data_IF_888516835924
#
_entry.id   IF_888516835924
#
_cell.length_a   1.000
_cell.length_b   1.000
_cell.length_c   1.000
_cell.angle_alpha   90.00
_cell.angle_beta   90.00
_cell.angle_gamma   90.00
#
_symmetry.space_group_name_H-M   'P 1'
#
loop_
_entity.id
_entity.type
_entity.pdbx_description
1 polymer ?
#
# COMPACT_ATOMS: atom_id res chain seq x y z
N UNK A 1 15.10 -20.04 -21.97
CA UNK A 1 15.77 -19.45 -21.01
C UNK A 1 17.21 -20.24 -21.26
N UNK A 2 18.37 -18.66 -21.14
CA UNK A 2 19.84 -18.78 -20.86
C UNK A 2 19.76 -20.44 -19.87
N UNK A 3 20.60 -20.86 -19.45
CA UNK A 3 21.23 -21.24 -18.25
C UNK A 3 22.29 -21.00 -17.46
N UNK A 4 22.46 -20.82 -16.02
CA UNK A 4 23.64 -20.18 -15.45
C UNK A 4 25.10 -20.79 -16.01
N UNK A 5 25.31 -22.00 -16.40
CA UNK A 5 26.39 -22.38 -17.24
C UNK A 5 26.49 -21.54 -18.34
N UNK A 6 25.23 -21.04 -19.46
CA UNK A 6 25.31 -19.94 -20.16
C UNK A 6 26.09 -18.83 -20.15
N UNK A 7 25.31 -18.32 -18.91
CA UNK A 7 26.20 -16.80 -18.07
C UNK A 7 27.18 -16.75 -18.30
N UNK A 8 28.27 -17.91 -17.39
CA UNK A 8 29.35 -17.75 -17.10
C UNK A 8 30.27 -17.78 -18.44
N UNK A 9 29.99 -19.14 -19.34
CA UNK A 9 31.00 -19.29 -20.17
C UNK A 9 30.99 -18.15 -20.73
N UNK A 10 29.44 -16.94 -21.69
CA UNK A 10 29.73 -15.99 -21.86
C UNK A 10 30.34 -14.55 -21.44
N UNK A 11 30.80 -14.71 -19.75
CA UNK A 11 31.48 -13.86 -19.12
C UNK A 11 32.70 -14.27 -19.16
N UNK A 12 33.27 -15.90 -19.03
CA UNK A 12 34.76 -16.10 -19.45
C UNK A 12 34.96 -15.03 -20.84
N UNK A 13 34.21 -15.56 -21.50
CA UNK A 13 34.69 -15.26 -23.35
C UNK A 13 34.86 -13.67 -23.05
N UNK A 14 33.81 -12.82 -22.84
CA UNK A 14 34.14 -10.95 -22.74
C UNK A 14 35.15 -11.02 -22.13
N UNK A 15 35.73 -11.91 -20.66
CA UNK A 15 37.14 -11.26 -20.05
C UNK A 15 38.36 -11.84 -20.84
N UNK A 16 38.33 -12.74 -21.82
CA UNK A 16 39.60 -13.24 -22.43
C UNK A 16 39.52 -12.20 -23.66
N UNK A 17 38.37 -12.26 -24.89
CA UNK A 17 38.68 -11.19 -25.19
C UNK A 17 38.26 -9.99 -25.20
N UNK A 18 38.47 -9.42 -24.24
CA UNK A 18 38.33 -7.57 -23.97
C UNK A 18 36.86 -7.06 -24.36
N UNK A 19 36.03 -7.70 -24.73
CA UNK A 19 34.90 -7.39 -25.87
C UNK A 19 33.72 -7.50 -25.33
N UNK A 20 32.75 -6.96 -25.33
CA UNK A 20 31.67 -7.39 -24.97
C UNK A 20 30.52 -8.81 -25.58
N UNK A 21 30.76 -9.91 -24.76
CA UNK A 21 30.15 -11.25 -25.57
C UNK A 21 28.13 -10.97 -24.70
N UNK A 22 27.60 -10.75 -26.43
CA UNK A 22 25.97 -11.33 -25.33
C UNK A 22 25.73 -9.90 -24.19
N UNK A 23 25.92 -8.69 -23.79
CA UNK A 23 25.77 -8.33 -22.97
C UNK A 23 26.61 -8.24 -21.66
N UNK A 24 27.69 -9.50 -22.00
CA UNK A 24 28.75 -9.51 -20.79
C UNK A 24 30.09 -8.57 -21.13
N UNK A 25 30.36 -8.31 -20.07
CA UNK A 25 31.93 -7.35 -20.76
C UNK A 25 32.83 -7.75 -19.52
N UNK A 26 32.76 -9.03 -18.73
CA UNK A 26 33.83 -10.07 -18.01
C UNK A 26 32.88 -10.95 -17.43
N UNK A 27 34.40 -11.39 -16.42
CA UNK A 27 33.89 -11.87 -15.17
C UNK A 27 33.56 -11.20 -13.88
N UNK A 28 32.48 -11.09 -12.85
CA UNK A 28 32.48 -10.47 -11.95
C UNK A 28 33.46 -10.60 -11.38
N UNK A 29 34.16 -9.24 -10.63
CA UNK A 29 35.16 -9.62 -9.33
C UNK A 29 34.89 -10.39 -8.25
N UNK A 30 33.40 -10.35 -8.23
CA UNK A 30 32.51 -10.58 -6.49
C UNK A 30 32.01 -12.46 -7.13
N UNK A 31 32.52 -12.69 -8.21
CA UNK A 31 32.18 -14.42 -8.68
C UNK A 31 32.86 -14.96 -7.98
N UNK A 32 33.87 -15.16 -7.28
CA UNK A 32 35.10 -15.80 -6.53
C UNK A 32 34.81 -15.48 -4.92
N UNK A 33 34.03 -14.49 -4.92
CA UNK A 33 33.97 -13.65 -3.09
C UNK A 33 32.37 -14.49 -2.72
N UNK A 34 31.58 -14.01 -3.41
CA UNK A 34 30.42 -14.20 -3.14
C UNK A 34 29.86 -15.62 -3.43
N UNK A 35 29.36 -16.39 -2.59
CA UNK A 35 28.69 -17.46 -3.28
C UNK A 35 27.19 -17.30 -3.68
N UNK A 36 27.06 -16.45 -4.25
CA UNK A 36 25.87 -15.72 -5.38
C UNK A 36 25.84 -15.93 -6.48
N UNK A 37 24.68 -16.85 -6.59
CA UNK A 37 24.72 -17.30 -8.11
C UNK A 37 24.35 -16.05 -9.10
N UNK A 38 25.21 -15.64 -10.02
CA UNK A 38 24.47 -14.13 -10.96
C UNK A 38 24.21 -14.61 -12.06
N UNK A 39 23.62 -14.20 -13.00
CA UNK A 39 22.29 -13.65 -12.47
C UNK A 39 21.11 -13.45 -11.55
N UNK A 40 21.86 -14.64 -11.58
CA UNK A 40 19.97 -14.94 -10.47
C UNK A 40 19.32 -14.61 -9.57
N UNK A 41 20.70 -13.66 -8.82
CA UNK A 41 20.54 -13.37 -7.17
C UNK A 41 20.44 -11.76 -6.95
N UNK A 42 19.93 -11.36 -8.41
CA UNK A 42 20.04 -9.73 -8.80
C UNK A 42 18.73 -9.73 -8.08
N UNK A 43 18.74 -8.60 -7.03
CA UNK A 43 16.84 -8.38 -7.04
C UNK A 43 17.12 -6.71 -7.66
N UNK A 44 16.31 -7.14 -8.09
CA UNK A 44 15.24 -5.85 -8.88
C UNK A 44 14.79 -5.03 -7.97
N UNK A 45 15.12 -3.77 -7.64
CA UNK A 45 14.86 -2.48 -7.19
C UNK A 45 13.72 -1.85 -7.60
N UNK A 46 12.42 -2.48 -7.14
CA UNK A 46 10.98 -2.24 -7.98
C UNK A 46 10.72 -0.68 -7.51
N UNK A 47 11.63 0.18 -6.58
CA UNK A 47 11.14 1.41 -6.37
C UNK A 47 11.80 1.92 -7.70
N UNK A 48 13.26 2.31 -7.81
CA UNK A 48 13.86 2.80 -8.72
C UNK A 48 13.26 2.14 -10.11
N UNK A 49 13.14 0.72 -10.32
CA UNK A 49 12.80 0.85 -11.59
C UNK A 49 11.26 0.81 -12.20
N UNK A 50 10.59 0.26 -11.45
CA UNK A 50 8.74 0.58 -11.61
C UNK A 50 8.12 2.04 -11.23
N UNK A 51 9.09 2.40 -10.15
CA UNK A 51 8.27 3.24 -9.45
C UNK A 51 8.88 5.09 -10.48
N UNK A 52 9.75 5.16 -10.12
CA UNK A 52 10.69 6.02 -10.22
C UNK A 52 10.96 6.18 -12.06
N UNK A 53 11.08 5.15 -12.24
CA UNK A 53 11.24 4.64 -13.84
C UNK A 53 9.99 4.92 -14.58
N UNK A 54 9.72 3.57 -14.44
CA UNK A 54 8.05 3.32 -15.24
C UNK A 54 7.21 4.03 -15.06
N UNK A 55 6.48 3.99 -13.82
CA UNK A 55 5.01 4.61 -13.43
C UNK A 55 5.37 5.93 -13.98
N UNK A 56 6.79 6.75 -13.38
CA UNK A 56 6.66 7.70 -13.59
C UNK A 56 6.55 8.34 -15.23
N UNK A 57 7.11 8.05 -15.77
CA UNK A 57 7.11 8.26 -17.53
C UNK A 57 5.67 7.41 -18.51
N UNK A 58 4.97 6.65 -16.90
CA UNK A 58 3.49 6.89 -17.51
C UNK A 58 2.42 7.27 -17.20
N UNK A 59 2.69 8.40 -16.18
CA UNK A 59 2.07 9.73 -15.43
C UNK A 59 2.35 10.79 -16.33
N UNK A 60 3.55 11.02 -17.16
CA UNK A 60 4.20 11.62 -17.45
C UNK A 60 3.47 11.85 -19.10
N UNK A 61 3.37 10.74 -19.60
CA UNK A 61 2.87 10.28 -21.07
C UNK A 61 0.82 10.59 -20.78
N UNK A 62 0.81 10.03 -20.25
CA UNK A 62 -0.81 9.78 -19.76
C UNK A 62 -1.37 11.33 -19.79
N UNK A 63 -0.41 11.83 -18.74
CA UNK A 63 -0.88 13.59 -18.48
C UNK A 63 -0.63 14.52 -19.38
N UNK A 64 0.10 14.06 -20.65
CA UNK A 64 0.47 15.06 -21.74
C UNK A 64 -1.06 14.88 -22.65
N UNK A 65 -1.38 13.30 -22.59
CA UNK A 65 -2.84 13.20 -23.78
C UNK A 65 -3.73 13.82 -22.64
N UNK A 66 -3.82 14.63 -21.63
CA UNK A 66 -5.26 15.13 -21.46
C UNK A 66 -5.70 16.22 -21.43
N UNK A 67 -6.57 16.97 -21.66
CA UNK A 67 -6.35 18.74 -22.10
C UNK A 67 -5.68 19.43 -20.44
N UNK A 68 -5.73 20.59 -20.77
CA UNK A 68 -5.18 21.62 -19.65
C UNK A 68 -6.28 21.54 -18.37
N UNK A 69 -7.85 21.47 -19.09
CA UNK A 69 -8.76 21.84 -17.51
C UNK A 69 -8.56 20.18 -16.75
N UNK A 70 -8.75 19.00 -17.68
CA UNK A 70 -8.61 18.12 -16.58
C UNK A 70 -7.37 17.79 -16.04
N UNK A 71 -6.24 18.60 -16.45
CA UNK A 71 -5.05 18.30 -15.70
C UNK A 71 -5.11 19.11 -14.36
N UNK A 72 -5.36 19.79 -14.44
CA UNK A 72 -5.80 20.97 -13.49
C UNK A 72 -6.54 20.39 -12.07
N UNK A 73 -7.45 19.89 -12.44
CA UNK A 73 -8.68 19.47 -12.06
C UNK A 73 -7.93 17.90 -11.25
N UNK A 74 -7.21 17.22 -11.68
CA UNK A 74 -6.56 15.87 -11.38
C UNK A 74 -5.54 16.10 -10.47
N UNK A 75 -4.77 17.28 -10.59
CA UNK A 75 -3.45 18.33 -9.79
C UNK A 75 -4.02 18.37 -8.35
N UNK A 76 -5.22 19.29 -8.00
CA UNK A 76 -6.36 19.56 -7.53
C UNK A 76 -6.62 18.69 -6.26
N UNK A 77 -7.57 17.33 -6.85
CA UNK A 77 -7.43 16.20 -6.48
C UNK A 77 -6.34 15.42 -5.90
N UNK A 78 -5.32 15.29 -6.43
CA UNK A 78 -3.95 14.52 -5.95
C UNK A 78 -4.11 15.46 -4.61
N UNK A 79 -3.65 16.44 -4.78
CA UNK A 79 -2.98 17.38 -3.77
C UNK A 79 -3.77 17.45 -2.81
N UNK A 80 -5.17 17.31 -2.68
CA UNK A 80 -5.87 17.63 -1.31
C UNK A 80 -6.67 15.90 -1.12
N UNK A 81 -6.22 15.23 -1.42
CA UNK A 81 -7.08 13.68 -1.13
C UNK A 81 -6.25 13.40 0.17
N UNK A 82 -7.53 13.26 1.48
CA UNK A 82 -6.92 13.29 2.25
C UNK A 82 -6.36 11.77 2.80
N UNK A 83 -5.57 11.52 3.85
CA UNK A 83 -4.81 10.32 3.93
C UNK A 83 -4.57 9.65 5.60
N UNK A 84 -4.83 8.72 5.69
CA UNK A 84 -4.78 8.21 7.10
C UNK A 84 -3.49 8.74 7.54
N UNK A 85 -3.65 8.85 9.56
CA UNK A 85 -2.45 10.23 9.88
C UNK A 85 -1.24 9.05 9.74
N UNK A 86 -0.62 7.96 9.90
CA UNK A 86 0.85 7.29 9.27
C UNK A 86 1.04 7.85 8.36
N UNK A 87 0.40 8.40 7.25
CA UNK A 87 1.09 8.28 5.92
C UNK A 87 1.91 10.12 6.21
N UNK A 88 3.26 9.63 6.21
CA UNK A 88 3.93 10.82 6.29
C UNK A 88 4.38 11.37 4.98
N UNK A 89 3.89 10.76 3.75
CA UNK A 89 4.00 11.11 2.26
C UNK A 89 2.75 11.13 2.17
N UNK A 90 2.39 12.27 1.21
CA UNK A 90 0.96 12.29 0.61
C UNK A 90 1.03 12.15 -1.08
N UNK A 91 -0.14 12.09 -1.86
CA UNK A 91 0.21 12.34 -3.45
C UNK A 91 0.63 13.67 -3.68
N UNK A 92 0.68 13.76 -4.53
CA UNK A 92 1.63 14.95 -5.36
C UNK A 92 0.80 15.49 -6.66
N UNK A 93 0.68 16.71 -7.08
CA UNK A 93 0.69 17.18 -8.30
C UNK A 93 1.25 16.59 -9.25
N UNK A 94 1.03 16.17 -10.27
CA UNK A 94 1.79 16.19 -11.53
C UNK A 94 2.49 16.90 -12.36
N UNK A 95 2.43 18.22 -11.54
CA UNK A 95 3.20 19.73 -11.95
C UNK A 95 4.47 18.99 -11.25
N UNK A 96 4.23 18.44 -10.22
CA UNK A 96 6.18 18.38 -9.40
C UNK A 96 6.33 16.81 -9.65
N UNK A 97 6.07 15.94 -10.30
CA UNK A 97 6.47 15.08 -10.67
C UNK A 97 7.88 14.82 -11.00
N UNK A 98 8.70 15.71 -11.50
CA UNK A 98 10.20 16.34 -11.28
C UNK A 98 11.24 16.04 -9.97
N UNK A 99 10.40 16.32 -8.71
CA UNK A 99 10.68 16.09 -7.63
C UNK A 99 10.36 14.88 -6.71
N UNK A 100 9.41 14.37 -7.51
CA UNK A 100 8.52 13.39 -6.66
C UNK A 100 9.16 12.15 -6.17
N UNK A 101 8.82 11.88 -4.62
CA UNK A 101 9.61 10.52 -4.56
C UNK A 101 9.22 9.11 -4.98
N UNK A 102 9.35 8.07 -4.30
CA UNK A 102 9.16 6.79 -4.95
C UNK A 102 7.70 6.43 -4.47
N UNK A 103 8.06 6.41 -2.95
CA UNK A 103 6.83 6.70 -1.97
C UNK A 103 5.18 7.56 -2.15
N UNK A 104 5.78 8.48 -2.57
CA UNK A 104 4.65 9.47 -3.61
C UNK A 104 4.13 9.16 -4.41
N UNK A 105 4.64 8.85 -5.91
CA UNK A 105 4.52 7.61 -7.27
C UNK A 105 3.89 6.36 -6.68
N UNK A 106 4.27 5.55 -5.44
CA UNK A 106 3.57 4.64 -4.85
C UNK A 106 2.02 4.80 -4.65
N UNK A 107 1.96 6.07 -3.57
CA UNK A 107 0.98 6.76 -3.28
C UNK A 107 -0.41 6.84 -4.41
N UNK A 108 -0.08 7.61 -5.60
CA UNK A 108 -0.55 7.56 -6.63
C UNK A 108 -0.89 6.22 -7.27
N UNK A 109 -0.24 5.38 -7.38
CA UNK A 109 -0.04 4.26 -8.49
C UNK A 109 -1.15 3.40 -7.34
N UNK A 110 -1.20 3.19 -6.64
CA UNK A 110 -1.47 2.13 -5.99
C UNK A 110 -3.40 2.37 -5.39
N UNK A 111 -3.12 4.12 -4.94
CA UNK A 111 -4.48 4.34 -4.16
C UNK A 111 -5.27 5.24 -5.07
N UNK A 112 -4.62 6.38 -5.68
CA UNK A 112 -4.98 7.71 -6.51
C UNK A 112 -5.20 7.70 -7.99
N UNK A 113 -4.55 6.53 -8.71
CA UNK A 113 -4.56 6.56 -10.28
C UNK A 113 -6.09 6.41 -10.33
N UNK A 114 -6.52 5.25 -10.24
CA UNK A 114 -7.87 4.45 -10.67
C UNK A 114 -8.72 5.45 -10.46
N UNK A 115 -8.92 5.82 -8.93
CA UNK A 115 -10.67 6.46 -8.47
C UNK A 115 -10.14 8.00 -9.18
N UNK A 116 -9.16 8.57 -9.17
CA UNK A 116 -9.16 10.11 -10.01
C UNK A 116 -9.36 10.08 -11.51
N UNK A 117 -8.61 9.03 -12.13
CA UNK A 117 -8.67 8.68 -13.78
C UNK A 117 -9.53 8.20 -13.96
N UNK A 118 -10.44 7.48 -13.67
CA UNK A 118 -11.43 6.82 -14.34
C UNK A 118 -12.52 7.61 -14.88
N UNK A 119 -12.71 8.64 -14.72
CA UNK A 119 -13.73 9.74 -15.39
C UNK A 119 -13.26 10.36 -16.88
N UNK A 120 -11.73 10.58 -17.01
CA UNK A 120 -11.40 10.98 -17.89
C UNK A 120 -10.35 10.39 -18.86
N UNK A 121 -10.35 9.07 -18.80
CA UNK A 121 -9.49 8.14 -19.79
C UNK A 121 -10.73 7.38 -20.19
N UNK A 122 -10.35 6.98 -21.59
CA UNK A 122 -10.73 5.72 -22.51
C UNK A 122 -10.86 4.80 -21.40
N UNK A 123 -11.79 3.55 -21.65
CA UNK A 123 -11.90 2.29 -20.89
C UNK A 123 -10.58 1.67 -21.36
N UNK A 124 -10.26 1.45 -21.98
CA UNK A 124 -9.28 0.35 -23.30
C UNK A 124 -7.82 0.94 -22.40
N UNK A 125 -7.62 2.41 -22.58
CA UNK A 125 -6.30 2.99 -21.67
C UNK A 125 -6.35 2.84 -20.44
N UNK A 126 -7.45 2.77 -19.37
CA UNK A 126 -7.03 3.22 -18.52
C UNK A 126 -7.36 1.30 -17.85
N UNK A 127 -7.84 0.21 -18.59
CA UNK A 127 -7.93 -0.88 -18.26
C UNK A 127 -6.37 -1.55 -18.52
N UNK A 128 -5.74 -1.26 -19.50
CA UNK A 128 -4.29 -1.57 -19.67
C UNK A 128 -3.36 -1.36 -18.62
N UNK A 129 -3.64 0.27 -18.16
CA UNK A 129 -3.24 0.82 -17.27
C UNK A 129 -3.16 -0.15 -15.53
N UNK A 130 -4.86 -0.44 -15.46
CA UNK A 130 -5.01 -1.27 -14.55
C UNK A 130 -4.53 -2.64 -14.24
N UNK A 131 -4.13 -3.10 -15.16
CA UNK A 131 -3.48 -4.68 -15.27
C UNK A 131 -2.22 -4.03 -14.53
N UNK A 132 -1.06 -3.09 -14.47
CA UNK A 132 -0.33 -2.84 -14.03
C UNK A 132 -0.17 -2.30 -12.80
N UNK A 133 -1.55 -1.74 -12.25
CA UNK A 133 -1.64 -0.82 -10.69
C UNK A 133 -1.76 -2.39 -10.04
N UNK A 134 -2.29 -3.54 -10.85
CA UNK A 134 -3.32 -3.82 -9.79
C UNK A 134 -1.92 -5.77 -9.79
N UNK A 135 -1.36 -5.73 -10.46
CA UNK A 135 0.00 -6.57 -10.78
C UNK A 135 1.30 -6.22 -9.58
N UNK A 136 1.53 -4.60 -9.59
CA UNK A 136 1.80 -4.44 -8.71
C UNK A 136 1.97 -4.06 -7.11
N UNK A 137 0.39 -3.96 -7.20
CA UNK A 137 -0.37 -3.79 -5.95
C UNK A 137 0.30 -5.49 -5.28
N UNK A 138 -0.36 -6.10 -5.96
CA UNK A 138 -0.02 -7.71 -5.39
C UNK A 138 0.92 -8.57 -5.48
N UNK A 139 1.96 -7.78 -6.37
CA UNK A 139 3.72 -8.41 -5.88
C UNK A 139 4.40 -7.24 -4.74
N UNK A 140 3.46 -6.05 -4.36
CA UNK A 140 4.00 -5.15 -2.95
C UNK A 140 3.23 -5.66 -1.69
N UNK A 141 2.20 -5.87 -1.90
CA UNK A 141 1.55 -6.38 -0.78
C UNK A 141 1.79 -7.93 -0.25
N UNK A 142 0.80 -8.56 1.16
CA UNK A 142 1.05 -9.11 1.62
C UNK A 142 -0.10 -10.39 0.66
N UNK A 143 0.25 -11.60 0.53
CA UNK A 143 -0.86 -12.60 -0.19
C UNK A 143 -2.30 -12.35 -0.08
N UNK A 144 -3.14 -11.26 -0.45
CA UNK A 144 -4.42 -10.99 -0.66
C UNK A 144 -5.12 -12.09 -1.51
N UNK A 145 -4.77 -12.75 -2.23
CA UNK A 145 -5.64 -13.58 -3.08
C UNK A 145 -5.45 -15.06 -3.12
N UNK A 146 -4.60 -15.54 -1.96
CA UNK A 146 -4.68 -16.85 -1.35
C UNK A 146 -2.59 -16.88 -1.97
N UNK A 147 -2.66 -18.36 -2.40
CA UNK A 147 -1.11 -18.69 -3.05
C UNK A 147 -1.26 -18.41 -4.53
N UNK A 148 -2.28 -18.03 -4.75
CA UNK A 148 -2.23 -17.67 -6.53
C UNK A 148 -1.77 -16.28 -6.89
N UNK A 149 -1.54 -15.64 -5.39
CA UNK A 149 -1.36 -13.93 -5.94
C UNK A 149 -0.32 -13.92 -6.53
N UNK A 150 0.95 -14.32 -6.62
CA UNK A 150 1.95 -14.10 -7.34
C UNK A 150 1.23 -14.14 -9.24
N UNK A 151 0.87 -15.65 -9.47
CA UNK A 151 0.55 -15.92 -10.15
C UNK A 151 -0.37 -15.09 -11.05
N UNK A 152 -1.45 -14.78 -10.60
CA UNK A 152 -2.61 -13.79 -11.20
C UNK A 152 -1.53 -12.57 -11.48
N UNK A 153 -0.88 -11.89 -10.48
CA UNK A 153 -0.08 -10.58 -10.50
C UNK A 153 0.93 -10.57 -12.25
N UNK A 154 1.50 -12.21 -11.92
CA UNK A 154 2.30 -12.55 -13.43
C UNK A 154 1.13 -12.34 -14.32
N UNK A 155 0.06 -13.00 -14.31
CA UNK A 155 -0.76 -12.97 -15.53
C UNK A 155 -1.15 -11.00 -15.99
N UNK A 156 -1.64 -10.83 -14.85
CA UNK A 156 -1.87 -9.40 -15.18
C UNK A 156 -0.67 -8.29 -16.07
N UNK A 157 1.33 -8.49 -15.09
CA UNK A 157 1.90 -7.84 -15.86
C UNK A 157 2.22 -8.46 -17.11
N UNK A 158 2.61 -9.32 -17.62
CA UNK A 158 2.27 -10.41 -18.76
C UNK A 158 1.68 -9.95 -19.88
N UNK A 159 0.14 -9.71 -19.64
CA UNK A 159 -0.42 -8.98 -20.63
C UNK A 159 -0.01 -7.35 -20.35
N UNK A 160 0.21 -6.72 -19.81
CA UNK A 160 0.56 -5.35 -19.96
C UNK A 160 1.34 -5.02 -20.53
N UNK A 161 2.33 -6.03 -20.60
CA UNK A 161 3.47 -5.95 -20.95
C UNK A 161 3.36 -6.84 -22.66
N UNK A 162 2.65 -7.48 -22.89
CA UNK A 162 2.59 -8.27 -24.39
C UNK A 162 1.62 -6.72 -24.77
N UNK A 163 0.56 -6.31 -24.87
CA UNK A 163 -0.11 -4.63 -25.23
C UNK A 163 0.31 -3.49 -24.78
N UNK A 164 1.64 -3.10 -24.34
CA UNK A 164 2.19 -2.67 -23.95
C UNK A 164 2.24 -1.47 -25.31
N UNK A 165 2.76 -1.83 -26.79
CA UNK A 165 3.02 -1.02 -27.79
C UNK A 165 1.95 -0.46 -28.26
N UNK A 166 1.01 -0.78 -28.30
CA UNK A 166 -0.58 -0.75 -28.82
C UNK A 166 -1.15 0.53 -27.78
N UNK A 167 -0.73 0.95 -26.53
CA UNK A 167 -0.67 2.13 -26.44
C UNK A 167 0.13 3.17 -26.26
N UNK A 168 1.10 2.54 -25.85
CA UNK A 168 2.56 3.31 -25.41
C UNK A 168 3.55 3.51 -26.40
N UNK A 169 3.57 3.12 -27.78
CA UNK A 169 4.36 3.31 -28.58
C UNK A 169 5.97 4.09 -28.88
N UNK A 170 6.50 3.41 -28.40
CA UNK A 170 7.92 4.07 -28.28
C UNK A 170 8.97 4.21 -27.02
N UNK A 171 7.76 3.89 -26.28
CA UNK A 171 8.16 3.93 -24.52
C UNK A 171 8.97 2.91 -24.07
N UNK A 172 9.17 1.88 -24.59
CA UNK A 172 9.37 0.28 -24.21
C UNK A 172 11.33 0.89 -24.07
N UNK A 173 11.19 -0.06 -22.70
CA UNK A 173 12.70 0.13 -22.57
C UNK A 173 13.15 -1.33 -21.65
N UNK A 174 14.81 -1.64 -21.17
CA UNK A 174 14.89 -2.57 -20.48
C UNK A 174 14.02 -2.96 -19.25
N UNK A 175 13.43 -1.46 -18.68
CA UNK A 175 12.76 -2.04 -17.16
C UNK A 175 11.54 -2.47 -17.57
N UNK A 176 10.38 -1.83 -18.69
CA UNK A 176 9.44 -3.00 -19.50
C UNK A 176 9.55 -4.57 -18.96
N UNK A 177 10.77 -4.44 -19.76
CA UNK A 177 11.45 -6.18 -19.51
C UNK A 177 11.41 -6.87 -18.32
N UNK A 178 12.12 -6.11 -17.26
CA UNK A 178 12.37 -6.61 -15.90
C UNK A 178 11.31 -6.56 -15.23
N UNK A 179 10.18 -6.33 -15.04
CA UNK A 179 8.97 -6.82 -15.40
C UNK A 179 8.25 -7.82 -15.23
N UNK A 180 9.08 -8.55 -16.88
CA UNK A 180 8.79 -10.52 -16.52
C UNK A 180 9.12 -10.97 -15.62
N UNK A 181 10.47 -10.37 -14.81
CA UNK A 181 10.97 -11.24 -13.65
C UNK A 181 10.52 -11.23 -12.23
N UNK A 182 9.17 -10.40 -12.11
CA UNK A 182 9.02 -9.85 -11.13
C UNK A 182 7.85 -11.49 -10.11
N UNK A 183 7.39 -11.93 -10.95
CA UNK A 183 7.06 -13.00 -9.88
C UNK A 183 8.23 -13.71 -9.81
N UNK A 184 9.41 -14.12 -10.35
CA UNK A 184 10.56 -14.91 -9.39
C UNK A 184 10.62 -14.45 -8.65
N UNK A 185 11.06 -12.77 -8.78
CA UNK A 185 11.44 -11.86 -7.32
C UNK A 185 10.58 -11.70 -6.07
N UNK A 186 9.20 -12.15 -6.42
CA UNK A 186 8.32 -12.54 -5.64
C UNK A 186 8.17 -14.19 -5.23
N UNK A 187 8.65 -14.57 -5.25
CA UNK A 187 8.95 -16.26 -5.34
C UNK A 187 10.07 -16.51 -4.18
N UNK A 188 11.23 -15.77 -4.66
CA UNK A 188 12.51 -16.56 -4.09
C UNK A 188 12.59 -15.41 -3.05
N UNK A 189 12.41 -14.07 -2.99
CA UNK A 189 12.21 -12.81 -1.85
C UNK A 189 11.15 -12.09 -1.36
N UNK A 190 10.08 -12.70 -1.57
CA UNK A 190 8.85 -12.37 -0.48
C UNK A 190 8.04 -11.30 -1.50
N UNK A 191 7.25 -10.38 -0.49
CA UNK A 191 6.26 -9.17 -1.13
C UNK A 191 8.04 -7.60 -1.36
N UNK A 192 6.84 -6.91 -2.35
CA UNK A 192 8.05 -5.91 -3.05
C UNK A 192 8.89 -4.70 -1.66
N UNK A 193 7.37 -4.69 -0.53
CA UNK A 193 7.78 -4.02 0.36
C UNK A 193 9.05 -4.26 1.45
N UNK A 194 9.50 -4.90 1.03
CA UNK A 194 10.61 -5.30 1.87
C UNK A 194 11.55 -5.94 1.07
N UNK A 195 11.98 -6.16 -0.41
CA UNK A 195 12.92 -5.59 -1.51
C UNK A 195 13.26 -3.99 -2.04
N UNK A 196 13.55 -2.77 -1.42
CA UNK A 196 14.06 -1.86 -1.62
C UNK A 196 15.02 -1.59 -1.69
N UNK A 197 15.60 -0.38 -2.03
CA UNK A 197 17.34 -0.13 -2.43
C UNK A 197 17.42 0.71 -1.05
N UNK A 198 16.55 1.65 -0.46
CA UNK A 198 16.53 2.46 0.14
C UNK A 198 17.09 2.89 1.76
N UNK A 199 17.36 1.62 2.38
CA UNK A 199 18.32 1.43 3.18
C UNK A 199 19.38 1.59 3.05
N UNK A 200 19.82 0.98 2.19
CA UNK A 200 21.29 1.31 1.58
C UNK A 200 22.15 2.38 0.94
N UNK A 201 20.91 2.93 0.08
CA UNK A 201 21.01 4.21 -0.13
C UNK A 201 21.43 5.14 1.00
N UNK A 202 20.21 5.11 1.89
CA UNK A 202 20.17 6.39 2.93
C UNK A 202 21.61 5.88 3.63
N UNK A 203 22.26 4.57 4.02
CA UNK A 203 23.30 4.39 4.53
C UNK A 203 24.72 5.20 3.88
N UNK A 204 24.31 4.82 2.39
CA UNK A 204 25.81 5.38 1.50
C UNK A 204 25.85 7.11 1.56
N UNK A 205 24.22 7.68 1.79
CA UNK A 205 24.31 9.22 1.55
C UNK A 205 24.63 9.37 3.42
N UNK A 206 24.35 8.92 4.41
CA UNK A 206 24.75 8.74 5.51
C UNK A 206 26.57 8.76 5.76
N UNK A 207 27.06 8.11 5.18
CA UNK A 207 28.75 7.81 4.41
C UNK A 207 29.12 8.39 4.31
N UNK A 208 28.80 8.93 3.15
CA UNK A 208 29.10 10.18 2.08
C UNK A 208 28.89 11.64 2.65
N UNK A 209 27.85 12.12 3.17
CA UNK A 209 28.03 13.06 4.43
C UNK A 209 29.10 13.53 5.81
N UNK A 210 29.39 12.06 6.38
CA UNK A 210 30.47 12.01 7.54
C UNK A 210 31.82 12.00 6.70
N UNK A 211 32.17 11.75 5.16
CA UNK A 211 33.37 11.69 4.98
C UNK A 211 34.52 12.45 4.85
N UNK A 212 34.13 13.70 5.29
CA UNK A 212 35.26 14.99 5.34
C UNK A 212 35.57 15.07 6.93
N UNK A 213 36.81 14.39 7.17
CA UNK A 213 37.40 15.06 8.32
C UNK A 213 37.22 13.86 9.56
N UNK A 214 37.40 12.58 9.43
CA UNK A 214 37.34 11.75 10.58
C UNK A 214 37.91 10.50 9.98
N UNK A 215 39.18 10.45 10.50
CA UNK A 215 39.81 9.53 10.70
C UNK A 215 38.97 8.20 11.61
N UNK A 216 38.86 6.62 11.28
CA UNK A 216 38.28 6.03 11.98
C UNK A 216 36.77 5.52 11.81
N UNK A 217 36.48 5.95 10.54
CA UNK A 217 34.74 6.37 10.05
C UNK A 217 34.64 4.37 9.48
N UNK A 218 35.34 3.33 9.10
CA UNK A 218 35.00 2.32 9.13
C UNK A 218 34.51 1.75 10.34
N UNK A 219 35.28 2.07 11.44
CA UNK A 219 35.12 1.45 12.97
C UNK A 219 33.80 2.01 13.24
N UNK A 220 33.26 3.18 13.03
CA UNK A 220 32.15 3.88 13.80
C UNK A 220 31.24 3.53 12.72
N UNK A 221 31.12 2.97 11.54
CA UNK A 221 30.25 2.17 10.62
C UNK A 221 30.41 0.77 11.60
N UNK A 222 30.93 0.03 11.28
CA UNK A 222 30.82 -1.54 11.88
C UNK A 222 30.29 -1.30 13.35
N UNK A 223 30.86 -0.28 14.09
CA UNK A 223 29.92 -0.20 15.82
C UNK A 223 28.40 0.49 15.48
N UNK A 224 28.45 1.09 14.62
CA UNK A 224 27.04 1.78 14.46
C UNK A 224 26.15 0.60 13.71
N UNK A 225 26.54 -0.30 13.01
CA UNK A 225 25.52 -1.19 12.54
C UNK A 225 25.93 -2.44 13.68
N UNK A 226 26.79 -3.12 13.91
CA UNK A 226 27.03 -3.70 15.21
C UNK A 226 26.07 -3.21 16.46
N UNK A 227 25.48 -1.85 16.67
CA UNK A 227 25.27 -1.24 17.65
C UNK A 227 23.41 -1.51 17.03
N UNK A 228 22.74 -1.23 15.65
CA UNK A 228 21.50 -1.22 14.75
C UNK A 228 21.40 -2.73 15.05
N UNK A 229 22.48 -3.67 14.56
CA UNK A 229 22.18 -5.42 14.42
C UNK A 229 21.52 -5.47 15.57
N UNK A 230 22.56 -5.22 17.35
CA UNK A 230 22.22 -5.55 18.63
C UNK A 230 21.08 -4.42 18.74
N UNK A 231 20.73 -3.61 18.57
CA UNK A 231 19.61 -3.04 18.65
C UNK A 231 18.39 -3.99 17.97
N UNK A 232 18.22 -4.53 16.53
CA UNK A 232 17.55 -5.34 15.92
C UNK A 232 16.90 -6.34 16.75
N UNK A 233 18.19 -7.10 16.68
CA UNK A 233 18.47 -8.40 17.68
C UNK A 233 17.76 -8.26 18.62
N UNK A 234 17.84 -7.52 20.26
CA UNK A 234 17.13 -6.63 21.00
C UNK A 234 15.92 -6.34 20.87
N UNK A 235 16.09 -6.03 19.91
CA UNK A 235 14.03 -5.16 19.58
C UNK A 235 13.29 -6.93 19.33
N UNK A 236 13.94 -7.86 18.28
CA UNK A 236 13.16 -9.09 18.09
C UNK A 236 13.49 -9.94 19.49
N UNK A 237 14.25 -9.57 20.67
CA UNK A 237 14.51 -10.17 21.79
C UNK A 237 13.40 -9.51 22.77
N UNK A 238 13.02 -7.88 22.75
CA UNK A 238 12.11 -7.50 23.65
C UNK A 238 11.31 -7.51 22.58
N UNK A 239 10.67 -8.81 22.77
CA UNK A 239 9.17 -8.70 22.05
C UNK A 239 8.26 -8.80 23.25
N UNK A 240 7.65 -7.80 23.57
CA UNK A 240 6.40 -7.69 24.04
C UNK A 240 6.18 -5.52 25.01
N UNK A 241 7.18 -5.02 24.96
CA UNK A 241 6.79 -3.98 25.98
C UNK A 241 7.18 -2.61 25.35
N UNK A 242 7.20 -2.21 23.69
CA UNK A 242 7.11 -1.32 23.40
C UNK A 242 6.41 -1.40 22.12
N UNK A 243 5.64 -2.39 22.15
CA UNK A 243 4.31 -2.25 21.28
C UNK A 243 3.17 -1.40 21.41
N UNK A 244 3.06 -0.43 21.57
CA UNK A 244 1.84 0.51 21.38
C UNK A 244 0.63 -0.69 22.45
N UNK A 245 0.76 -0.45 23.83
CA UNK A 245 -0.32 -1.06 23.95
C UNK A 245 -1.85 -1.40 23.66
N UNK A 246 -1.99 -2.62 22.63
CA UNK A 246 -3.46 -2.61 22.39
C UNK A 246 -4.91 -2.59 23.36
N UNK A 247 -5.38 -1.21 22.89
CA UNK A 247 -6.39 -0.72 23.85
C UNK A 247 -6.83 0.33 23.62
N UNK A 248 -8.23 0.62 24.38
CA UNK A 248 -8.81 1.96 24.31
C UNK A 248 -7.83 3.38 24.77
N UNK A 249 -7.55 4.46 24.49
CA UNK A 249 -6.95 5.23 24.57
C UNK A 249 -7.98 6.70 24.39
N UNK A 250 -7.55 7.97 25.38
CA UNK A 250 -8.18 9.42 24.65
C UNK A 250 -9.38 9.03 25.18
N UNK A 251 -9.74 9.13 26.52
CA UNK A 251 -11.24 8.95 27.01
C UNK A 251 -12.11 10.10 26.70
N UNK A 252 -13.02 9.48 26.00
CA UNK A 252 -14.71 11.20 25.80
C UNK A 252 -15.12 11.15 26.72
N UNK A 253 -15.12 11.89 27.68
CA UNK A 253 -15.73 11.80 28.79
C UNK A 253 -17.15 12.63 28.71
N UNK A 254 -17.28 13.70 27.75
CA UNK A 254 -18.48 14.10 27.09
C UNK A 254 -19.69 13.44 26.49
N UNK A 255 -19.13 12.05 26.08
CA UNK A 255 -20.15 11.69 24.42
C UNK A 255 -21.61 10.82 25.33
N UNK A 256 -22.15 11.63 24.64
CA UNK A 256 -23.72 11.10 24.53
C UNK A 256 -24.71 9.81 23.84
N UNK A 257 -24.15 8.51 24.82
CA UNK A 257 -24.44 7.57 24.42
C UNK A 257 -25.76 7.43 24.21
N UNK A 258 -26.90 8.33 25.03
CA UNK A 258 -28.49 8.75 24.46
C UNK A 258 -29.01 8.60 23.40
N UNK A 259 -27.97 9.66 22.85
CA UNK A 259 -28.19 10.54 21.03
C UNK A 259 -28.10 9.05 20.21
N UNK A 260 -27.73 7.47 20.64
CA UNK A 260 -27.76 6.71 20.03
C UNK A 260 -28.17 5.00 19.80
N UNK A 261 -29.52 4.96 19.45
CA UNK A 261 -30.49 3.74 19.63
C UNK A 261 -30.05 2.50 19.54
N UNK A 262 -28.66 1.93 18.72
CA UNK A 262 -27.61 1.24 18.78
C UNK A 262 -27.30 0.63 19.58
N UNK A 263 -26.55 2.15 20.48
CA UNK A 263 -25.78 1.64 21.54
C UNK A 263 -26.61 1.46 23.20
N UNK A 264 -28.14 1.57 22.70
CA UNK A 264 -29.46 1.52 23.87
C UNK A 264 -29.48 0.22 23.84
N UNK A 265 -29.97 -0.58 22.59
CA UNK A 265 -30.12 -1.39 22.50
C UNK A 265 -29.23 -2.87 22.63
N UNK A 266 -27.97 -2.39 22.70
CA UNK A 266 -26.77 -3.01 23.48
C UNK A 266 -26.58 -2.97 24.41
N UNK A 267 -27.10 -1.69 25.20
CA UNK A 267 -26.43 -1.69 26.79
C UNK A 267 -27.79 -2.56 27.06
N UNK A 268 -28.72 -2.75 26.72
CA UNK A 268 -30.22 -3.11 27.33
C UNK A 268 -30.49 -4.74 26.96
N UNK A 269 -28.94 -5.46 26.05
CA UNK A 269 -28.74 -6.82 25.63
C UNK A 269 -27.97 -7.25 26.66
N UNK A 270 -26.73 -6.59 26.83
CA UNK A 270 -25.58 -7.00 27.70
C UNK A 270 -25.63 -6.29 29.12
N UNK A 271 -26.29 -5.45 29.69
CA UNK A 271 -26.29 -4.62 30.93
C UNK A 271 -27.90 -4.92 31.91
N UNK A 272 -28.31 -5.17 32.87
CA UNK A 272 -29.27 -5.13 33.62
C UNK A 272 -29.73 -3.59 33.96
N UNK A 273 -28.21 -2.64 34.18
CA UNK A 273 -28.58 -1.87 34.67
C UNK A 273 -29.22 -0.60 34.65
N UNK A 274 -29.63 0.45 35.44
CA UNK A 274 -30.40 1.33 34.92
C UNK A 274 -29.60 2.82 34.12
N UNK A 275 -28.56 2.34 34.23
CA UNK A 275 -27.67 3.69 34.02
C UNK A 275 -26.84 3.57 32.64
N UNK A 276 -26.69 3.72 31.86
CA UNK A 276 -25.95 3.87 30.89
C UNK A 276 -24.30 4.51 30.29
N UNK A 277 -24.54 5.33 31.50
CA UNK A 277 -23.34 6.17 31.85
C UNK A 277 -22.29 5.43 33.35
N UNK A 278 -23.14 5.24 33.79
CA UNK A 278 -21.92 3.98 34.74
C UNK A 278 -21.42 2.61 34.08
N UNK A 279 -22.08 2.54 33.40
CA UNK A 279 -21.11 1.42 32.01
C UNK A 279 -20.92 1.36 31.21
N UNK A 280 -20.70 2.24 30.31
CA UNK A 280 -19.95 2.47 29.62
C UNK A 280 -19.17 3.41 29.56
N UNK A 281 -18.21 3.43 28.48
CA UNK A 281 -17.20 4.81 28.83
C UNK A 281 -16.61 4.66 27.15
N UNK A 282 -16.07 5.96 26.86
CA UNK A 282 -16.32 6.35 25.42
C UNK A 282 -14.71 6.49 25.50
N UNK A 283 -14.11 6.37 24.53
CA UNK A 283 -12.75 6.90 23.62
C UNK A 283 -12.93 6.65 22.57
N UNK A 284 -11.65 7.83 22.34
CA UNK A 284 -11.69 8.73 20.45
C UNK A 284 -11.03 8.07 20.09
N UNK A 285 -9.89 7.22 20.56
CA UNK A 285 -9.02 6.24 19.94
C UNK A 285 -8.58 4.92 20.41
N UNK A 286 -8.08 4.22 19.24
CA UNK A 286 -7.76 2.73 20.16
C UNK A 286 -6.50 2.40 18.86
N UNK A 287 -5.97 1.54 19.71
CA UNK A 287 -4.61 1.00 18.86
C UNK A 287 -5.29 -1.23 18.91
N UNK A 288 -5.00 -1.38 18.03
CA UNK A 288 -4.55 -3.03 17.72
C UNK A 288 -4.11 -3.30 16.52
N UNK A 289 -3.53 -4.76 16.83
CA UNK A 289 -2.55 -4.96 15.69
C UNK A 289 -1.08 -4.24 15.33
N UNK A 290 -0.95 -3.08 16.11
CA UNK A 290 0.06 -1.99 16.09
C UNK A 290 -0.69 -0.84 15.27
N UNK A 291 -1.82 -1.06 14.88
CA UNK A 291 -2.46 0.26 13.99
C UNK A 291 -3.31 1.05 15.40
N UNK A 292 -2.99 2.48 14.99
CA UNK A 292 -4.30 3.16 15.85
C UNK A 292 -4.92 3.85 14.67
N UNK A 293 -6.53 4.05 15.31
CA UNK A 293 -7.60 3.97 14.48
C UNK A 293 -8.58 5.31 15.49
N UNK A 294 -8.76 5.90 14.97
CA UNK A 294 -9.46 7.63 15.21
C UNK A 294 -11.05 7.01 14.80
N UNK A 295 -11.47 7.89 16.24
CA UNK A 295 -13.02 8.13 15.56
C UNK A 295 -13.40 9.39 15.73
N UNK A 296 -15.03 9.87 15.01
CA UNK A 296 -15.13 10.92 14.41
C UNK A 296 -15.26 12.08 15.47
N UNK A 297 -15.03 11.13 16.73
CA UNK A 297 -15.03 12.34 17.76
C UNK A 297 -13.39 13.25 17.68
N UNK A 298 -12.58 12.79 17.39
CA UNK A 298 -11.33 12.94 17.57
C UNK A 298 -10.96 14.17 16.51
N UNK A 299 -10.53 15.23 17.64
CA UNK A 299 -10.51 16.96 17.34
C UNK A 299 -9.70 17.37 16.18
N UNK A 300 -8.39 16.14 16.22
CA UNK A 300 -7.39 16.59 15.26
C UNK A 300 -7.74 15.83 13.66
N UNK A 301 -9.05 15.34 13.40
CA UNK A 301 -9.35 14.72 12.29
C UNK A 301 -9.45 15.61 10.85
N UNK A 302 -9.05 16.47 11.10
CA UNK A 302 -9.67 17.45 9.60
C UNK A 302 -8.54 17.03 8.82
N UNK A 303 -7.30 16.77 8.89
CA UNK A 303 -6.18 16.48 8.33
C UNK A 303 -5.90 14.94 7.92
N UNK A 304 -6.51 14.09 8.28
CA UNK A 304 -6.68 12.49 8.36
C UNK A 304 -8.08 11.60 8.11
N UNK A 305 -8.02 10.71 7.30
CA UNK A 305 -9.71 9.63 6.94
C UNK A 305 -8.81 8.69 7.87
N UNK A 306 -8.26 8.58 8.90
CA UNK A 306 -7.50 7.75 9.79
C UNK A 306 -9.27 6.64 10.76
N UNK A 307 -10.18 7.81 10.25
CA UNK A 307 -11.61 6.88 10.54
C UNK A 307 -12.35 6.22 9.91
N UNK A 308 -12.27 5.91 8.96
CA UNK A 308 -12.81 5.21 7.65
C UNK A 308 -11.92 3.89 7.47
N UNK A 309 -12.54 2.91 7.78
CA UNK A 309 -11.97 1.48 8.16
C UNK A 309 -13.01 0.56 6.81
N UNK A 310 -12.02 -1.11 6.84
CA UNK A 310 -12.93 -1.85 6.44
C UNK A 310 -12.44 -3.17 7.50
N UNK A 311 -13.95 -3.31 8.00
CA UNK A 311 -13.85 -4.58 8.62
C UNK A 311 -14.82 -5.81 8.65
N UNK A 312 -14.94 -6.71 9.60
CA UNK A 312 -16.00 -8.02 9.44
C UNK A 312 -17.12 -8.13 9.71
N UNK A 313 -18.61 -8.39 10.20
CA UNK A 313 -19.71 -8.35 10.43
C UNK A 313 -19.92 -9.35 11.46
N UNK A 314 -19.64 -10.45 10.85
CA UNK A 314 -19.82 -11.84 11.87
C UNK A 314 -18.76 -12.50 11.44
N UNK A 315 -17.82 -13.32 12.47
CA UNK A 315 -16.81 -14.49 12.06
C UNK A 315 -15.99 -14.50 10.91
N UNK A 316 -14.78 -13.37 10.90
CA UNK A 316 -13.83 -13.30 9.69
C UNK A 316 -14.43 -13.35 8.11
N UNK A 317 -15.55 -14.02 7.83
CA UNK A 317 -15.86 -14.60 7.00
C UNK A 317 -16.07 -13.41 5.61
N UNK A 318 -15.92 -13.24 4.61
CA UNK A 318 -16.65 -12.31 3.51
C UNK A 318 -17.93 -12.54 3.39
N UNK A 319 -18.92 -11.37 3.49
CA UNK A 319 -18.12 -10.03 2.83
C UNK A 319 -17.73 -8.98 3.62
N UNK A 320 -16.73 -7.93 3.18
CA UNK A 320 -16.36 -7.05 3.94
C UNK A 320 -17.26 -6.25 3.84
N UNK A 321 -17.09 -5.04 5.34
CA UNK A 321 -17.93 -3.89 5.61
C UNK A 321 -17.04 -2.82 5.64
N UNK A 322 -17.73 -1.63 4.93
CA UNK A 322 -17.14 -0.79 4.76
C UNK A 322 -17.92 0.60 6.18
N UNK A 323 -17.20 1.47 6.68
CA UNK A 323 -17.92 2.45 7.06
C UNK A 323 -16.80 3.64 8.22
N UNK A 324 -17.54 4.42 8.80
CA UNK A 324 -17.16 5.74 9.82
C UNK A 324 -16.82 5.08 11.05
N UNK A 325 -15.70 5.22 11.32
CA UNK A 325 -15.76 5.10 13.56
C UNK A 325 -16.34 6.29 13.76
N UNK A 326 -17.97 6.30 14.45
CA UNK A 326 -18.23 7.24 15.18
C UNK A 326 -17.42 7.24 16.74
N UNK A 327 -17.27 6.15 17.39
CA UNK A 327 -16.37 6.32 18.55
C UNK A 327 -15.73 5.32 19.09
N UNK A 328 -15.21 4.47 20.03
CA UNK A 328 -14.76 3.10 20.74
C UNK A 328 -15.71 3.32 22.03
N UNK A 329 -16.13 2.39 22.30
CA UNK A 329 -16.54 2.02 24.34
C UNK A 329 -16.28 0.89 24.63
N UNK A 330 -15.65 1.25 25.60
CA UNK A 330 -15.77 -0.37 26.76
C UNK A 330 -16.76 -0.61 27.48
N UNK A 331 -17.07 -1.45 27.64
CA UNK A 331 -18.56 -1.74 28.69
C UNK A 331 -17.92 -2.48 30.03
N UNK A 332 -17.85 -1.62 31.31
CA UNK A 332 -17.32 -2.16 32.55
C UNK A 332 -17.48 -3.16 33.37
N UNK A 333 -17.80 -4.18 32.81
CA UNK A 333 -18.22 -5.84 33.53
C UNK A 333 -17.40 -6.27 32.06
N UNK A 334 -17.22 -6.07 31.05
CA UNK A 334 -16.15 -6.94 29.94
C UNK A 334 -15.00 -6.00 29.53
N UNK A 335 -13.52 -6.93 29.60
CA UNK A 335 -12.55 -6.48 29.30
C UNK A 335 -12.94 -6.25 27.70
N UNK A 336 -13.90 -6.45 26.64
CA UNK A 336 -13.84 -6.26 25.36
C UNK A 336 -14.33 -4.48 24.96
N UNK A 337 -13.86 -4.27 23.95
CA UNK A 337 -13.94 -2.73 23.82
C UNK A 337 -14.47 -3.02 21.94
N UNK A 338 -15.38 -2.42 22.00
CA UNK A 338 -16.32 -1.71 20.31
C UNK A 338 -16.03 -0.78 20.20
N UNK A 339 -16.66 -0.81 18.52
CA UNK A 339 -16.33 0.59 17.73
C UNK A 339 -17.99 0.90 17.49
N UNK A 340 -18.41 1.91 17.54
CA UNK A 340 -20.02 2.14 16.97
C UNK A 340 -19.70 2.31 15.71
N UNK A 341 -19.55 1.82 14.57
CA UNK A 341 -19.67 1.88 13.09
C UNK A 341 -20.53 2.45 12.18
N UNK A 342 -20.60 3.59 11.98
CA UNK A 342 -21.60 4.22 10.74
C UNK A 342 -21.42 3.59 9.38
N UNK A 343 -22.13 2.26 8.74
CA UNK A 343 -22.36 1.53 7.52
C UNK A 343 -22.29 2.42 6.03
N UNK A 344 -21.43 2.45 5.25
CA UNK A 344 -21.44 2.51 4.13
C UNK A 344 -21.82 1.40 2.79
N UNK A 345 -22.70 0.73 2.16
CA UNK A 345 -22.69 -0.18 1.58
C UNK A 345 -22.38 -0.16 0.40
N UNK A 346 -21.51 -1.24 -0.02
CA UNK A 346 -21.00 -1.58 -1.13
C UNK A 346 -22.45 -1.35 -2.12
N UNK A 347 -22.11 -0.87 -3.25
CA UNK A 347 -23.49 -0.39 -4.03
C UNK A 347 -22.68 -0.57 -5.25
N UNK A 348 -21.11 -0.99 -5.69
CA UNK A 348 -20.80 -2.09 -7.36
C UNK A 348 -19.65 -2.21 -7.15
N UNK A 349 -19.30 -2.47 -8.13
CA UNK A 349 -17.39 -3.35 -8.67
C UNK A 349 -16.84 -2.12 -9.26
N UNK A 350 -15.77 -1.82 -9.25
CA UNK A 350 -14.78 -1.27 -9.94
C UNK A 350 -14.54 -1.58 -11.56
N UNK A 351 -14.78 -2.98 -11.46
CA UNK A 351 -14.49 -4.29 -12.55
C UNK A 351 -15.88 -3.86 -13.53
N UNK A 352 -16.72 -2.99 -13.43
CA UNK A 352 -17.95 -2.93 -14.17
C UNK A 352 -17.12 -1.67 -15.15
N UNK A 353 -16.43 -1.16 -14.86
CA UNK A 353 -15.96 0.35 -15.89
C UNK A 353 -15.10 -0.68 -16.80
N UNK A 354 -14.70 -1.80 -17.05
CA UNK A 354 -14.08 -2.55 -17.40
C UNK A 354 -14.87 -3.37 -18.72
N UNK A 355 -16.26 -3.79 -18.35
CA UNK A 355 -16.88 -4.76 -19.57
C UNK A 355 -16.80 -4.95 -20.61
N UNK A 356 -16.55 -3.34 -21.46
CA UNK A 356 -16.66 -3.45 -22.44
C UNK A 356 -14.82 -3.78 -23.19
N UNK A 357 -14.29 -3.75 -21.97
CA UNK A 357 -12.77 -4.17 -22.68
C UNK A 357 -12.33 -5.84 -22.64
N UNK A 358 -11.29 -6.03 -23.25
CA UNK A 358 -10.86 -7.05 -23.51
C UNK A 358 -9.81 -7.33 -21.98
N UNK A 359 -9.65 -6.74 -21.23
CA UNK A 359 -9.08 -6.60 -19.76
C UNK A 359 -9.88 -7.31 -18.79
N UNK A 360 -11.16 -7.21 -19.11
CA UNK A 360 -12.37 -7.40 -17.91
C UNK A 360 -12.06 -8.89 -16.61
N UNK A 361 -12.48 -9.74 -17.71
CA UNK A 361 -12.18 -11.10 -17.01
C UNK A 361 -10.85 -11.15 -16.00
N UNK A 362 -9.29 -10.57 -16.85
CA UNK A 362 -8.32 -10.24 -16.03
C UNK A 362 -8.14 -9.99 -14.77
N UNK A 363 -8.54 -8.56 -15.39
CA UNK A 363 -9.07 -7.60 -13.82
C UNK A 363 -9.83 -8.01 -12.81
N UNK A 364 -10.80 -8.31 -13.00
CA UNK A 364 -11.81 -8.20 -12.21
C UNK A 364 -11.96 -8.98 -10.69
N UNK A 365 -11.60 -10.02 -11.06
CA UNK A 365 -10.68 -10.42 -9.44
C UNK A 365 -9.74 -9.55 -8.78
N UNK A 366 -8.48 -8.72 -9.61
CA UNK A 366 -7.96 -8.50 -8.78
C UNK A 366 -8.42 -6.95 -8.47
N UNK A 367 -9.09 -5.68 -9.10
CA UNK A 367 -9.43 -5.10 -9.04
C UNK A 367 -10.52 -4.97 -7.86
N UNK A 368 -11.50 -5.49 -7.93
CA UNK A 368 -12.58 -5.99 -7.05
C UNK A 368 -12.08 -6.29 -5.49
N UNK A 369 -10.64 -6.82 -5.55
CA UNK A 369 -9.95 -7.02 -3.85
C UNK A 369 -9.46 -5.20 -3.76
N UNK A 370 -9.32 -4.35 -4.87
CA UNK A 370 -8.75 -3.61 -4.51
C UNK A 370 -9.22 -2.57 -4.14
N UNK A 371 -10.46 -2.43 -4.58
CA UNK A 371 -11.08 -1.30 -4.78
C UNK A 371 -12.52 -0.94 -4.80
N UNK A 372 -13.51 -0.39 -4.22
CA UNK A 372 -14.82 -0.79 -3.57
C UNK A 372 -15.68 0.64 -4.30
N UNK A 373 -16.54 0.46 -4.71
CA UNK A 373 -17.50 1.48 -4.91
C UNK A 373 -19.02 1.45 -3.66
N UNK A 374 -18.82 2.20 -3.02
CA UNK A 374 -19.74 2.60 -1.86
C UNK A 374 -20.70 3.63 -1.94
N UNK A 375 -21.54 3.47 -1.72
CA UNK A 375 -22.91 4.77 -1.64
C UNK A 375 -22.55 5.96 -0.84
N UNK A 376 -23.01 6.66 -0.89
CA UNK A 376 -23.04 8.24 -0.47
C UNK A 376 -23.46 8.15 0.92
N UNK A 377 -24.85 7.58 0.80
CA UNK A 377 -26.18 7.47 1.89
C UNK A 377 -25.67 6.27 2.71
N UNK A 378 -25.23 6.35 3.80
CA UNK A 378 -25.12 5.33 5.06
C UNK A 378 -26.19 4.97 5.17
N UNK A 379 -26.20 3.80 5.93
CA UNK A 379 -27.18 3.03 6.47
C UNK A 379 -27.71 3.76 7.90
N UNK A 380 -28.99 3.53 8.13
CA UNK A 380 -30.12 4.17 9.19
C UNK A 380 -29.49 3.25 10.21
N UNK A 381 -28.57 2.49 10.70
CA UNK A 381 -28.61 1.80 11.71
C UNK A 381 -26.93 1.60 11.97
N UNK A 382 -26.31 1.62 12.86
CA UNK A 382 -24.86 1.81 13.55
C UNK A 382 -24.34 0.13 13.80
N UNK A 383 -23.35 -0.26 13.38
CA UNK A 383 -22.71 -1.39 13.17
C UNK A 383 -22.02 -1.26 14.74
N UNK A 384 -22.24 -2.37 15.97
CA UNK A 384 -21.60 -2.17 16.96
C UNK A 384 -20.69 -3.63 17.23
N UNK A 385 -19.32 -3.11 16.70
CA UNK A 385 -18.25 -4.04 15.79
C UNK A 385 -17.17 -4.46 17.28
N UNK A 386 -17.04 -5.86 17.50
CA UNK A 386 -15.68 -5.66 18.58
C UNK A 386 -14.30 -5.36 17.52
N UNK A 387 -13.61 -4.48 18.34
CA UNK A 387 -12.18 -3.88 17.77
C UNK A 387 -11.39 -4.72 17.23
N UNK A 388 -11.41 -6.31 17.83
CA UNK A 388 -10.74 -7.14 16.68
C UNK A 388 -10.84 -6.95 15.44
N UNK A 389 -12.52 -7.15 15.06
CA UNK A 389 -12.76 -7.65 13.69
C UNK A 389 -12.36 -5.97 12.91
N UNK A 390 -11.60 -5.26 13.07
CA UNK A 390 -11.52 -4.08 12.28
C UNK A 390 -10.16 -4.85 11.47
N UNK A 391 -10.37 -4.61 10.43
CA UNK A 391 -9.02 -5.21 9.40
C UNK A 391 -8.12 -3.98 8.63
N UNK A 392 -8.58 -3.00 8.40
CA UNK A 392 -7.92 -2.00 7.59
C UNK A 392 -8.50 -0.60 7.79
N UNK A 393 -7.29 0.42 7.62
CA UNK A 393 -7.71 1.74 7.25
C UNK A 393 -8.28 2.00 5.44
N UNK A 394 -8.61 2.58 5.24
CA UNK A 394 -9.21 3.28 3.56
C UNK A 394 -8.97 4.31 3.58
N UNK A 395 -8.82 4.60 2.22
CA UNK A 395 -8.47 5.70 1.62
C UNK A 395 -9.60 6.23 0.63
N UNK A 396 -10.19 7.41 1.23
CA UNK A 396 -11.96 7.04 0.63
C UNK A 396 -11.42 8.37 -0.43
N UNK A 397 -12.24 7.94 -1.52
CA UNK A 397 -12.33 9.20 -2.86
C UNK A 397 -13.51 9.79 -3.04
N UNK A 398 -14.07 11.11 -3.20
CA UNK A 398 -15.37 11.89 -3.04
C UNK A 398 -15.68 12.25 -4.31
N UNK A 399 -16.72 11.01 -5.10
CA UNK A 399 -17.19 11.24 -6.44
C UNK A 399 -18.00 11.35 -6.32
N UNK A 400 -18.91 12.18 -7.47
CA UNK A 400 -20.04 13.01 -7.58
C UNK A 400 -21.35 12.38 -6.46
N UNK A 401 -21.65 10.84 -6.94
CA UNK A 401 -22.51 9.87 -6.82
C UNK A 401 -22.57 8.68 -5.60
N UNK A 402 -21.41 8.96 -5.75
CA UNK A 402 -20.62 7.69 -5.23
C UNK A 402 -19.19 7.77 -4.36
N UNK A 403 -18.46 6.60 -3.45
CA UNK A 403 -17.55 6.80 -2.94
C UNK A 403 -16.48 5.73 -3.46
N UNK A 404 -15.13 5.94 -3.77
CA UNK A 404 -14.26 4.81 -3.79
C UNK A 404 -13.47 4.67 -2.79
N UNK A 405 -13.58 3.79 -2.44
CA UNK A 405 -12.80 3.06 -1.16
C UNK A 405 -11.60 2.43 -1.86
N UNK A 406 -10.53 2.26 -1.27
CA UNK A 406 -8.87 1.63 -1.20
C UNK A 406 -8.32 1.57 -0.08
N UNK A 407 -8.89 0.05 0.30
CA UNK A 407 -8.06 -0.39 1.63
C UNK A 407 -6.39 -0.25 1.78
N UNK A 408 -5.56 0.37 2.60
CA UNK A 408 -4.39 0.79 2.87
C UNK A 408 -3.79 -1.07 2.98
N UNK A 409 -2.76 -0.98 2.14
CA UNK A 409 -2.19 -2.64 1.53
C UNK A 409 -0.60 -3.13 2.56
N UNK A 410 -0.16 -1.65 2.71
CA UNK A 410 1.28 -1.33 3.34
C UNK A 410 1.47 -0.78 4.53
N UNK A 411 1.17 -0.83 5.83
CA UNK A 411 1.99 -0.03 6.51
C UNK A 411 3.40 0.34 7.02
N UNK A 412 3.89 -0.72 7.06
CA UNK A 412 5.52 -0.55 7.18
C UNK A 412 6.48 -0.11 6.46
N UNK A 413 5.90 0.43 5.47
CA UNK A 413 6.32 1.81 4.61
C UNK A 413 5.91 3.28 4.56
N UNK A 414 4.78 3.40 5.24
CA UNK A 414 4.28 4.50 5.54
C UNK A 414 4.74 5.43 6.38
N UNK A 415 5.16 4.50 8.39
CA UNK A 415 6.12 4.84 9.15
C UNK A 415 7.24 5.31 9.19
#
# INVERSE_FOLDING_TARGET
MRTPGNFARDSSTAAQLKSNEKGHLGVSIFSEILDIKLPYSIIIDYAHASLLRHSKSMFVEIYRRLSPVIRATIDIALSQQPFPHFFHRRMKSFKDLSFIKATEILNILFYGFLPIFHQHLQHDYLGHFALYICAMRLFHGRAILGPRTSDIANDLIMKYYHDFNSFYDGLENFVLHLHSHYQSQYRMYGTFSHLGSFGQESLIGYIGSNRKGTTHQGDIICENYGIDLMLHHQIENICSCTNIADGPFDPDLNFDFRSNDSVINFHNTECTCRSIKCCLRAFRRYAVKQRVYHSLTYNRRQKSVSYFVRYYSKDNSTPYFFGKIVMFFKYSNSNCTYALIERYPVQGQLSDLFVSTMYYELLSKAINHLFYIVSKKCSLFHDIVHVSRLSEHCIVFDCEEYYIITPVSSYDEHD
#
